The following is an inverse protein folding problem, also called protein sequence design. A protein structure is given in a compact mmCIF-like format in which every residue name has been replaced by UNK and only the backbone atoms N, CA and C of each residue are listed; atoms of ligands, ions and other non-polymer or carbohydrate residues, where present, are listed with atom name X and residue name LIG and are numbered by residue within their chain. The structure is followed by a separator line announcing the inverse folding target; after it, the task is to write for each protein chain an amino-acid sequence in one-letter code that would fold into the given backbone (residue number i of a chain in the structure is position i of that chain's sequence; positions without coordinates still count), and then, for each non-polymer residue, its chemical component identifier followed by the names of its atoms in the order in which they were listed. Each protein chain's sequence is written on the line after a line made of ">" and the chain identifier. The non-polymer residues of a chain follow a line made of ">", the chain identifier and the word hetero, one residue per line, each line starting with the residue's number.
data_IF_961641858486
#
_entry.id   IF_961641858486
#
_cell.length_a   1.000
_cell.length_b   1.000
_cell.length_c   1.000
_cell.angle_alpha   90.00
_cell.angle_beta   90.00
_cell.angle_gamma   90.00
#
_symmetry.space_group_name_H-M   'P 1'
#
loop_
_entity.id
_entity.type
_entity.pdbx_description
1 polymer ?
#
# COMPACT_ATOMS: atom_id res chain seq x y z
N UNK A 1 12.35 -31.87 -8.46
CA UNK A 1 12.92 -32.60 -7.50
C UNK A 1 12.26 -34.26 -7.40
N UNK A 2 13.20 -35.63 -7.50
CA UNK A 2 12.97 -36.48 -7.47
C UNK A 2 11.76 -36.67 -6.29
N UNK A 3 12.07 -35.92 -5.03
CA UNK A 3 11.52 -36.06 -3.68
C UNK A 3 11.40 -34.53 -3.00
N UNK A 4 10.53 -34.28 -2.78
CA UNK A 4 9.71 -33.00 -1.97
C UNK A 4 11.29 -32.42 -0.63
N UNK A 5 11.71 -31.36 -0.87
CA UNK A 5 12.35 -31.06 0.13
C UNK A 5 11.51 -31.23 1.95
N UNK A 6 12.26 -31.88 2.92
CA UNK A 6 11.32 -31.51 3.88
C UNK A 6 11.63 -30.28 4.66
N UNK A 7 10.61 -30.47 5.96
CA UNK A 7 10.10 -28.93 6.52
C UNK A 7 12.06 -28.48 7.01
N UNK A 8 12.47 -29.87 7.76
CA UNK A 8 13.84 -29.30 8.32
C UNK A 8 14.76 -28.73 7.63
N UNK A 9 15.13 -29.53 6.00
CA UNK A 9 15.70 -28.81 5.15
C UNK A 9 15.84 -27.63 4.58
N UNK A 10 14.19 -26.78 4.27
CA UNK A 10 13.53 -25.74 4.13
C UNK A 10 14.35 -24.62 5.30
N UNK A 11 14.49 -25.05 6.73
CA UNK A 11 14.22 -24.75 7.92
C UNK A 11 16.51 -24.21 7.55
N UNK A 12 16.97 -25.51 7.77
CA UNK A 12 18.62 -25.17 7.65
C UNK A 12 18.97 -24.18 5.95
N UNK A 13 17.94 -24.16 5.25
CA UNK A 13 18.37 -23.42 3.72
C UNK A 13 18.03 -21.97 3.92
N UNK A 14 16.62 -22.00 4.74
CA UNK A 14 16.88 -20.45 5.20
C UNK A 14 17.95 -19.65 6.39
N UNK A 15 18.61 -20.77 7.54
CA UNK A 15 19.52 -20.46 8.02
C UNK A 15 20.72 -20.12 7.53
N UNK A 16 20.79 -21.04 6.46
CA UNK A 16 21.93 -20.64 5.73
C UNK A 16 22.42 -19.37 4.94
N UNK A 17 20.81 -18.91 4.20
CA UNK A 17 20.68 -17.81 3.65
C UNK A 17 20.37 -16.74 4.73
N UNK A 18 20.08 -16.97 5.87
CA UNK A 18 20.24 -15.79 6.79
C UNK A 18 21.76 -15.44 7.52
N UNK A 19 22.45 -16.64 7.21
CA UNK A 19 23.97 -16.25 7.61
C UNK A 19 24.42 -15.67 6.49
N UNK A 20 24.52 -16.49 5.21
CA UNK A 20 25.93 -16.09 4.35
C UNK A 20 24.91 -14.91 3.16
N UNK A 21 23.58 -14.66 3.00
CA UNK A 21 23.65 -13.47 1.88
C UNK A 21 23.46 -12.24 3.06
N UNK A 22 24.17 -11.21 1.80
CA UNK A 22 24.06 -9.93 2.30
C UNK A 22 22.33 -9.34 1.86
N UNK A 23 21.87 -8.87 2.66
CA UNK A 23 20.91 -7.91 2.77
C UNK A 23 20.63 -6.67 1.89
N UNK A 24 19.07 -6.39 0.84
CA UNK A 24 19.29 -5.25 0.31
C UNK A 24 19.48 -3.79 1.10
N UNK A 25 18.73 -3.85 2.82
CA UNK A 25 18.77 -2.54 3.37
C UNK A 25 19.59 -2.83 4.11
N UNK A 26 20.99 -3.33 4.36
CA UNK A 26 21.61 -3.64 5.80
C UNK A 26 22.58 -4.93 5.32
N UNK A 27 23.45 -5.30 6.49
CA UNK A 27 24.40 -6.77 6.22
C UNK A 27 23.69 -7.77 6.17
N UNK A 28 22.65 -8.37 6.44
CA UNK A 28 22.08 -9.12 6.74
C UNK A 28 19.93 -9.18 6.14
N UNK A 29 19.83 -10.18 5.24
CA UNK A 29 18.78 -10.29 4.37
C UNK A 29 17.53 -10.12 5.66
N UNK A 30 16.34 -9.27 5.03
CA UNK A 30 15.02 -8.91 5.67
C UNK A 30 14.25 -10.55 5.87
N UNK A 31 13.16 -10.52 7.15
CA UNK A 31 12.39 -11.84 6.56
C UNK A 31 11.57 -11.72 5.75
N UNK A 32 10.97 -10.40 5.06
CA UNK A 32 10.40 -10.16 3.98
C UNK A 32 10.20 -11.12 2.86
N UNK A 33 11.96 -10.86 2.95
CA UNK A 33 12.81 -11.68 1.04
C UNK A 33 12.59 -13.19 1.89
N UNK A 34 13.06 -14.01 2.98
CA UNK A 34 12.86 -14.85 3.40
C UNK A 34 11.53 -15.10 2.81
N UNK A 35 10.95 -14.72 3.40
CA UNK A 35 9.56 -15.31 3.39
C UNK A 35 8.59 -15.45 1.76
N UNK A 36 9.61 -14.46 1.42
CA UNK A 36 9.40 -14.42 -0.16
C UNK A 36 9.70 -15.58 -0.70
N UNK A 37 11.24 -16.37 -0.50
CA UNK A 37 11.85 -16.98 -1.20
C UNK A 37 11.44 -18.75 -0.59
N UNK A 38 10.57 -18.56 0.61
CA UNK A 38 9.83 -19.73 0.78
C UNK A 38 8.76 -19.56 0.09
N UNK A 39 7.81 -18.78 -0.77
CA UNK A 39 6.60 -18.60 -1.53
C UNK A 39 7.13 -18.83 -2.88
N UNK A 40 8.67 -18.98 -3.09
CA UNK A 40 9.26 -19.03 -4.33
C UNK A 40 9.65 -20.55 -4.36
N UNK A 41 10.13 -21.39 -3.18
CA UNK A 41 10.50 -22.98 -3.17
C UNK A 41 9.31 -23.44 -3.05
N UNK A 42 7.94 -22.98 -2.16
CA UNK A 42 6.81 -23.60 -2.51
C UNK A 42 6.34 -24.18 -3.89
N UNK A 43 6.55 -23.06 -4.44
CA UNK A 43 5.58 -22.65 -6.20
C UNK A 43 6.97 -23.69 -7.02
N UNK A 44 7.92 -23.58 -6.46
CA UNK A 44 9.00 -24.42 -7.68
C UNK A 44 8.61 -26.21 -7.29
N UNK A 45 8.65 -26.43 -5.92
CA UNK A 45 8.02 -27.59 -5.65
C UNK A 45 6.78 -28.14 -6.03
N UNK A 46 5.93 -27.41 -6.37
CA UNK A 46 4.95 -27.25 -6.73
C UNK A 46 4.52 -28.20 -7.97
N UNK A 47 5.69 -26.91 -8.59
CA UNK A 47 5.89 -27.34 -10.10
C UNK A 47 6.47 -28.38 -10.59
N UNK A 48 6.95 -29.17 -9.99
CA UNK A 48 8.19 -29.72 -9.98
C UNK A 48 7.92 -31.59 -9.60
N UNK A 49 7.55 -31.50 -8.19
CA UNK A 49 6.74 -32.88 -8.07
C UNK A 49 5.29 -32.93 -7.59
N UNK A 50 4.28 -31.85 -8.22
CA UNK A 50 2.75 -32.28 -7.72
C UNK A 50 3.09 -31.80 -6.31
N UNK A 51 3.83 -31.35 -5.59
CA UNK A 51 3.87 -31.43 -3.63
C UNK A 51 3.03 -30.23 -3.50
N UNK A 52 2.06 -30.65 -2.02
CA UNK A 52 1.76 -29.12 -2.01
C UNK A 52 1.85 -29.40 -0.54
N UNK A 53 2.88 -28.32 0.37
CA UNK A 53 3.05 -28.44 1.46
C UNK A 53 1.32 -27.95 2.64
N UNK A 54 1.49 -28.47 3.69
CA UNK A 54 0.37 -28.21 4.75
C UNK A 54 0.34 -26.73 5.20
N UNK A 55 -0.96 -26.42 5.23
CA UNK A 55 -1.11 -25.22 6.05
C UNK A 55 -0.55 -25.03 7.78
N UNK A 56 -0.37 -25.86 8.64
CA UNK A 56 0.36 -26.13 9.59
C UNK A 56 1.97 -26.37 8.87
N UNK A 57 1.94 -26.91 7.86
CA UNK A 57 3.60 -26.64 7.99
C UNK A 57 4.48 -25.54 7.40
N UNK A 58 3.40 -24.69 6.85
CA UNK A 58 3.66 -23.69 6.17
C UNK A 58 3.52 -22.34 7.43
N UNK A 59 2.77 -22.73 8.35
CA UNK A 59 2.76 -21.64 9.43
C UNK A 59 3.88 -21.76 10.13
N UNK A 60 4.34 -23.19 10.45
CA UNK A 60 5.26 -23.30 11.37
C UNK A 60 6.69 -22.88 10.60
N UNK A 61 7.16 -23.09 9.44
CA UNK A 61 8.02 -22.52 8.55
C UNK A 61 7.96 -20.85 8.43
N UNK A 62 6.88 -19.75 8.59
CA UNK A 62 6.61 -18.66 8.40
C UNK A 62 6.75 -18.40 10.61
N UNK A 63 6.68 -19.20 11.41
CA UNK A 63 6.91 -18.99 12.59
C UNK A 63 8.50 -19.12 12.49
N UNK A 64 8.91 -19.76 12.08
CA UNK A 64 10.10 -19.88 12.01
C UNK A 64 11.13 -18.58 11.87
N UNK A 65 10.76 -18.45 10.46
CA UNK A 65 10.99 -16.88 10.12
C UNK A 65 11.12 -15.81 10.82
N UNK A 66 10.18 -15.63 11.22
CA UNK A 66 9.70 -14.41 12.29
C UNK A 66 10.95 -14.46 13.83
N UNK A 67 11.21 -15.89 13.86
CA UNK A 67 11.49 -15.95 15.02
C UNK A 67 13.31 -15.81 14.97
N UNK A 68 13.75 -15.91 13.51
CA UNK A 68 15.40 -15.77 13.13
C UNK A 68 16.05 -14.18 13.65
N UNK A 69 15.46 -13.28 13.30
CA UNK A 69 15.70 -11.73 13.89
C UNK A 69 16.54 -11.87 15.52
N UNK A 70 15.92 -12.44 16.37
CA UNK A 70 16.11 -13.20 17.84
C UNK A 70 17.63 -14.07 17.75
N UNK A 71 17.38 -14.98 16.87
CA UNK A 71 18.35 -16.23 16.85
C UNK A 71 19.42 -15.51 15.90
N UNK A 72 19.10 -14.59 14.33
CA UNK A 72 20.37 -14.57 13.91
C UNK A 72 20.67 -13.28 13.51
N UNK A 73 19.91 -12.44 14.13
CA UNK A 73 20.18 -10.90 14.07
C UNK A 73 19.72 -10.55 12.32
N UNK A 74 19.09 -11.30 11.67
CA UNK A 74 17.97 -10.71 10.68
C UNK A 74 17.52 -9.37 10.54
N UNK A 75 17.60 -8.60 9.43
CA UNK A 75 16.76 -7.87 9.30
C UNK A 75 15.45 -7.47 9.55
N UNK A 76 14.54 -6.75 10.76
CA UNK A 76 12.91 -6.36 10.17
C UNK A 76 12.92 -4.89 9.58
N UNK A 77 13.88 -4.12 9.30
CA UNK A 77 14.20 -3.27 8.74
C UNK A 77 12.63 -3.24 7.00
N UNK A 78 11.95 -2.21 7.18
CA UNK A 78 10.93 -2.06 5.63
C UNK A 78 12.04 -1.24 5.21
N UNK A 79 11.63 -0.98 3.54
CA UNK A 79 12.42 0.16 2.97
C UNK A 79 11.58 1.82 3.03
N UNK A 80 12.91 2.39 3.30
CA UNK A 80 11.92 4.21 3.88
C UNK A 80 11.28 4.68 2.75
N UNK A 81 9.80 4.47 2.89
CA UNK A 81 9.24 5.65 1.76
C UNK A 81 9.63 6.76 1.36
N UNK A 82 9.81 7.18 0.65
CA UNK A 82 9.82 8.57 0.23
C UNK A 82 8.31 9.15 0.43
N UNK A 83 8.01 10.16 1.60
CA UNK A 83 6.62 10.82 1.72
C UNK A 83 6.24 11.67 0.24
N UNK A 84 5.56 11.96 -0.65
CA UNK A 84 5.63 13.19 -1.40
C UNK A 84 4.44 14.12 -0.64
N UNK A 85 5.25 14.87 -0.24
CA UNK A 85 4.55 16.56 -0.19
C UNK A 85 3.83 17.41 -0.89
N UNK A 86 3.23 18.22 -0.80
CA UNK A 86 2.28 18.81 -1.12
C UNK A 86 3.06 19.28 -2.29
N UNK A 87 4.09 20.16 -2.32
CA UNK A 87 4.20 20.73 -3.61
C UNK A 87 4.86 19.60 -4.88
N UNK A 88 4.85 18.25 -4.75
CA UNK A 88 4.96 17.35 -5.48
C UNK A 88 3.04 17.26 -5.81
N UNK A 89 2.72 17.57 -5.18
CA UNK A 89 1.12 17.56 -6.15
C UNK A 89 0.89 19.09 -6.60
N UNK A 90 1.33 19.66 -6.40
CA UNK A 90 1.26 21.42 -7.73
C UNK A 90 2.42 21.31 -8.98
N UNK A 91 3.44 20.08 -8.26
CA UNK A 91 4.17 19.94 -9.71
C UNK A 91 3.22 19.21 -10.92
N UNK A 92 2.97 18.11 -10.34
CA UNK A 92 1.94 17.08 -11.23
C UNK A 92 0.65 17.88 -11.12
N UNK A 93 0.03 18.88 -11.09
CA UNK A 93 -0.92 19.69 -11.38
C UNK A 93 -0.63 20.73 -12.50
N UNK A 94 0.61 21.43 -12.09
CA UNK A 94 1.42 21.93 -13.10
C UNK A 94 1.53 21.37 -14.45
N UNK A 95 2.51 20.29 -14.34
CA UNK A 95 2.53 19.54 -15.39
C UNK A 95 1.06 18.77 -16.46
N UNK A 96 0.02 18.63 -15.67
CA UNK A 96 -0.88 18.26 -16.06
C UNK A 96 -1.74 19.62 -17.11
N UNK A 97 -1.69 20.54 -16.67
CA UNK A 97 -2.56 21.71 -17.27
C UNK A 97 -1.41 22.06 -18.47
N UNK A 98 -0.19 22.19 -17.90
CA UNK A 98 0.58 23.40 -18.89
C UNK A 98 1.62 22.80 -19.71
N UNK A 99 1.77 21.05 -19.36
CA UNK A 99 2.98 20.75 -19.99
C UNK A 99 2.86 19.26 -20.69
N UNK A 100 1.35 18.43 -20.42
CA UNK A 100 0.88 17.35 -20.46
C UNK A 100 0.37 17.50 -22.04
N UNK A 101 1.10 16.73 -23.33
CA UNK A 101 0.83 16.84 -24.42
C UNK A 101 -0.11 15.82 -25.24
N UNK A 102 -0.56 15.22 -24.05
CA UNK A 102 -1.71 14.25 -23.88
C UNK A 102 -2.90 14.89 -24.37
N UNK A 103 -4.09 14.37 -25.17
CA UNK A 103 -5.20 14.82 -25.41
C UNK A 103 -6.18 13.67 -24.76
N UNK A 104 -6.31 14.61 -23.49
CA UNK A 104 -7.62 13.97 -22.64
C UNK A 104 -9.16 13.65 -23.49
N UNK A 105 -9.28 12.11 -23.54
CA UNK A 105 -10.90 12.12 -23.91
C UNK A 105 -11.89 13.13 -23.48
N UNK A 106 -11.99 13.72 -22.45
CA UNK A 106 -12.73 14.91 -21.97
C UNK A 106 -12.04 16.18 -21.28
N UNK A 107 -11.93 17.11 -21.38
CA UNK A 107 -11.57 18.34 -20.60
C UNK A 107 -11.43 17.89 -19.28
N UNK A 108 -12.96 17.27 -18.82
CA UNK A 108 -13.65 17.14 -17.53
C UNK A 108 -12.56 16.05 -16.78
N UNK A 109 -12.38 15.15 -17.38
CA UNK A 109 -11.21 14.04 -16.77
C UNK A 109 -10.16 14.59 -16.11
N UNK A 110 -9.61 15.64 -16.74
CA UNK A 110 -8.36 16.46 -16.19
C UNK A 110 -8.59 17.46 -15.11
N UNK A 111 -9.65 17.89 -15.08
CA UNK A 111 -10.47 18.91 -13.97
C UNK A 111 -10.38 18.04 -12.93
N UNK A 112 -11.50 16.73 -12.98
CA UNK A 112 -11.54 15.56 -11.94
C UNK A 112 -10.24 14.85 -11.53
N UNK A 113 -9.50 14.72 -11.80
CA UNK A 113 -7.92 14.02 -11.84
C UNK A 113 -7.84 15.29 -10.67
N UNK A 114 -7.54 16.24 -11.14
CA UNK A 114 -6.69 17.46 -10.05
C UNK A 114 -7.22 17.65 -9.13
N UNK A 115 -8.65 18.05 -9.18
CA UNK A 115 -9.36 17.72 -7.88
C UNK A 115 -9.48 16.98 -6.75
N UNK A 116 -9.26 15.85 -7.48
CA UNK A 116 -9.09 14.57 -6.88
C UNK A 116 -7.29 14.38 -6.29
N UNK A 117 -6.40 14.72 -6.63
CA UNK A 117 -5.11 15.65 -6.39
C UNK A 117 -5.11 16.60 -4.87
N UNK A 118 -5.55 17.38 -5.61
CA UNK A 118 -5.32 18.24 -4.04
C UNK A 118 -6.42 17.78 -3.17
N UNK A 119 -7.46 16.90 -3.41
CA UNK A 119 -8.14 16.44 -1.80
C UNK A 119 -7.43 15.51 -1.65
N UNK A 120 -6.04 14.83 -2.37
CA UNK A 120 -5.78 14.01 -1.30
C UNK A 120 -4.43 14.77 -0.81
N UNK A 121 -3.90 15.82 -1.33
CA UNK A 121 -2.92 16.26 -1.04
C UNK A 121 -3.10 16.80 0.36
N UNK A 122 -4.29 17.63 0.69
CA UNK A 122 -4.11 18.56 1.13
C UNK A 122 -5.00 17.83 2.54
N UNK A 123 -5.86 17.19 2.63
CA UNK A 123 -6.30 16.23 3.56
C UNK A 123 -5.72 14.89 4.00
N UNK A 124 -4.83 14.32 3.41
CA UNK A 124 -4.43 12.97 3.24
C UNK A 124 -5.74 11.93 3.04
N UNK A 125 -6.35 12.21 1.99
CA UNK A 125 -7.67 11.17 1.85
C UNK A 125 -6.85 10.18 0.67
N UNK A 126 -7.86 8.75 0.85
CA UNK A 126 -6.84 7.98 -0.21
C UNK A 126 -7.90 7.86 -1.57
N UNK A 127 -7.89 7.16 -1.94
CA UNK A 127 -8.82 7.18 -3.18
C UNK A 127 -10.04 6.85 -3.38
N UNK A 128 -10.03 5.32 -2.67
CA UNK A 128 -10.95 5.04 -2.11
C UNK A 128 -12.64 5.59 -0.92
N UNK A 129 -11.56 7.05 -0.46
CA UNK A 129 -12.43 7.43 0.66
C UNK A 129 -12.92 8.39 -0.36
N UNK A 130 -12.72 8.82 -1.85
CA UNK A 130 -13.06 9.97 -2.72
C UNK A 130 -14.18 9.00 -3.79
N UNK A 131 -13.80 8.40 -4.18
CA UNK A 131 -14.00 7.11 -5.29
C UNK A 131 -14.47 6.24 -4.81
N UNK A 132 -15.85 5.70 -5.43
CA UNK A 132 -16.39 4.14 -5.12
C UNK A 132 -15.59 3.18 -6.53
N UNK A 133 -14.98 2.06 -6.07
CA UNK A 133 -14.46 0.99 -6.99
C UNK A 133 -15.29 0.68 -7.93
N UNK A 134 -15.28 0.52 -8.90
CA UNK A 134 -16.02 -0.53 -9.87
C UNK A 134 -15.83 -1.57 -9.38
N UNK A 135 -14.68 -2.29 -9.42
CA UNK A 135 -14.23 -3.79 -9.21
C UNK A 135 -15.21 -4.19 -7.92
N UNK A 136 -15.19 -3.29 -6.68
CA UNK A 136 -16.00 -3.34 -5.63
C UNK A 136 -17.35 -2.92 -4.92
N UNK A 137 -18.10 -2.53 -6.32
CA UNK A 137 -19.31 -1.70 -6.29
C UNK A 137 -20.27 -2.08 -4.84
N UNK A 138 -20.72 -1.28 -4.45
CA UNK A 138 -21.57 -1.38 -3.03
C UNK A 138 -20.99 -1.38 -1.62
N UNK A 139 -18.99 -2.16 -1.86
CA UNK A 139 -18.58 -2.09 -0.49
C UNK A 139 -17.88 -1.25 -0.15
N UNK A 140 -18.01 0.04 -0.83
CA UNK A 140 -17.65 1.47 -0.28
C UNK A 140 -18.47 2.38 -1.13
N UNK A 141 -18.94 3.47 -0.20
CA UNK A 141 -18.91 4.83 -0.72
C UNK A 141 -17.78 5.74 -0.27
N UNK A 142 -17.86 6.00 -1.85
CA UNK A 142 -17.03 7.37 -2.43
C UNK A 142 -17.94 8.62 -1.80
N UNK A 143 -16.97 9.83 -1.44
CA UNK A 143 -17.51 11.21 -1.39
C UNK A 143 -19.01 11.25 -2.45
N UNK A 144 -20.31 11.84 -1.99
CA UNK A 144 -20.90 12.80 -2.67
C UNK A 144 -20.92 14.49 -2.53
N UNK A 145 -21.93 15.13 -3.67
CA UNK A 145 -22.18 16.14 -3.89
C UNK A 145 -22.67 16.29 -2.07
N UNK A 146 -23.26 16.31 -1.43
CA UNK A 146 -23.85 16.50 -0.31
C UNK A 146 -22.82 16.57 0.97
N UNK A 147 -21.19 16.12 0.38
CA UNK A 147 -20.70 15.71 1.90
C UNK A 147 -19.23 17.38 1.18
N UNK A 148 -20.18 18.16 0.26
CA UNK A 148 -18.94 18.94 0.13
C UNK A 148 -19.83 20.20 0.17
N UNK A 149 -19.00 20.60 1.25
CA UNK A 149 -19.82 22.57 1.16
C UNK A 149 -18.91 23.56 0.42
N UNK A 150 -18.99 24.76 -0.25
CA UNK A 150 -18.36 25.90 -0.45
C UNK A 150 -18.68 26.52 0.44
N UNK A 151 -17.70 27.81 1.42
CA UNK A 151 -18.26 28.94 2.04
C UNK A 151 -17.08 29.66 1.74
N UNK A 152 -17.59 31.11 1.41
CA UNK A 152 -16.89 32.27 1.23
C UNK A 152 -16.82 33.14 2.43
N UNK A 153 -15.29 32.84 2.74
CA UNK A 153 -14.80 33.13 4.23
C UNK A 153 -13.47 34.33 4.16
N UNK A 154 -13.32 35.44 5.20
CA UNK A 154 -12.37 36.20 5.42
C UNK A 154 -11.38 35.76 6.24
N UNK A 155 -9.95 35.53 5.49
CA UNK A 155 -9.36 35.32 5.67
C UNK A 155 -7.52 35.98 5.38
N UNK A 156 -7.09 36.41 6.55
CA UNK A 156 -5.59 37.78 6.33
C UNK A 156 -6.46 38.73 5.46
N UNK A 157 -7.49 39.44 5.53
CA UNK A 157 -7.86 40.55 4.85
C UNK A 157 -8.26 40.13 3.63
N UNK A 158 -7.99 39.58 2.97
CA UNK A 158 -8.54 38.48 1.31
C UNK A 158 -9.95 37.63 2.01
N UNK A 159 -11.06 37.78 0.48
CA UNK A 159 -12.12 36.73 0.82
C UNK A 159 -11.44 35.55 0.10
N UNK A 160 -11.58 34.55 0.75
CA UNK A 160 -11.48 33.00 0.25
C UNK A 160 -12.74 31.83 0.30
N UNK A 161 -11.86 31.05 -1.20
CA UNK A 161 -13.26 29.81 -0.75
C UNK A 161 -12.94 29.19 0.24
N UNK A 162 -13.93 28.64 0.81
CA UNK A 162 -13.49 27.01 1.94
C UNK A 162 -14.29 26.34 1.72
N UNK A 163 -13.61 24.80 1.46
CA UNK A 163 -14.05 24.19 1.18
C UNK A 163 -13.94 23.11 2.63
N UNK A 164 -15.63 22.35 3.07
CA UNK A 164 -15.80 22.04 3.86
C UNK A 164 -16.02 20.30 3.02
N UNK A 165 -15.56 19.59 3.84
CA UNK A 165 -15.66 18.04 3.59
C UNK A 165 -16.41 17.12 4.74
N UNK A 166 -17.09 16.71 4.36
CA UNK A 166 -17.97 15.82 5.63
C UNK A 166 -17.56 14.51 5.23
N UNK A 167 -16.25 13.87 5.57
CA UNK A 167 -16.14 12.26 5.91
C UNK A 167 -17.12 11.40 6.56
N UNK A 168 -18.15 11.35 6.16
CA UNK A 168 -18.81 10.39 6.58
C UNK A 168 -18.58 8.52 6.77
N UNK A 169 -17.45 8.49 5.76
CA UNK A 169 -17.17 6.74 5.50
C UNK A 169 -15.65 6.32 5.50
N UNK A 170 -15.29 6.93 7.06
CA UNK A 170 -13.85 6.86 6.79
C UNK A 170 -13.53 5.13 7.00
N UNK A 171 -12.58 4.38 6.28
CA UNK A 171 -12.20 3.01 6.05
C UNK A 171 -11.97 2.64 8.25
N UNK A 172 -12.39 1.81 8.80
CA UNK A 172 -12.13 1.54 9.91
C UNK A 172 -13.32 2.18 10.78
N UNK A 173 -13.84 2.79 10.22
CA UNK A 173 -14.72 3.45 11.25
C UNK A 173 -16.39 3.54 10.50
N UNK A 174 -16.85 2.92 9.53
CA UNK A 174 -18.11 2.61 8.83
C UNK A 174 -19.11 2.26 9.89
N UNK A 175 -20.57 2.55 9.92
CA UNK A 175 -21.46 2.19 10.56
C UNK A 175 -21.14 2.52 11.86
N UNK A 176 -20.04 3.02 12.49
CA UNK A 176 -20.18 4.71 13.84
C UNK A 176 -20.87 5.37 13.91
N UNK A 177 -21.57 5.54 14.48
CA UNK A 177 -22.38 6.91 15.32
C UNK A 177 -20.76 7.66 15.54
N UNK A 178 -20.46 8.93 14.78
CA UNK A 178 -18.91 9.41 15.32
C UNK A 178 -20.10 10.26 16.62
N UNK A 179 -20.07 9.99 17.39
CA UNK A 179 -20.14 11.05 18.79
C UNK A 179 -19.27 12.62 18.44
N UNK A 180 -19.90 13.52 18.13
CA UNK A 180 -19.29 14.87 17.82
C UNK A 180 -18.99 15.58 18.94
#
# INVERSE_FOLDING_TARGET
>A
FQHPPTVRQIEAFLIYLARTRPGKLGSKPNTHTLNKLLDQIRRAVRATSDHCYSKNEVQSLRKFINNLPAKEGISTKSRTKTVAFFPVVEELIYFMWACDEYDWKHPRCMQQTSFILIMMGSYGLRPGEILESCIHRGSNQGLTYGDVEFSLTWHKGALRLLLLINLRLRKGRRGKESQA
#
